data_IF_022292269875
#
_entry.id   IF_022292269875
#
_cell.length_a   1.000
_cell.length_b   1.000
_cell.length_c   1.000
_cell.angle_alpha   90.00
_cell.angle_beta   90.00
_cell.angle_gamma   90.00
#
_symmetry.space_group_name_H-M   'P 1'
#
loop_
_entity.id
_entity.type
_entity.pdbx_description
1 polymer ?
#
# COMPACT_ATOMS: atom_id res chain seq x y z
N UNK A 1 9.02 14.52 -12.67
CA UNK A 1 8.48 13.48 -12.86
C UNK A 1 9.74 12.75 -13.01
N UNK A 2 10.42 12.66 -13.99
CA UNK A 2 11.69 11.69 -14.29
C UNK A 2 12.62 11.69 -13.26
N UNK A 3 13.13 12.90 -12.97
CA UNK A 3 13.70 13.00 -11.50
C UNK A 3 13.37 12.33 -10.28
N UNK A 4 12.31 12.60 -9.46
CA UNK A 4 12.21 11.69 -9.12
C UNK A 4 11.78 10.06 -9.34
N UNK A 5 11.41 9.77 -10.69
CA UNK A 5 11.34 8.20 -10.87
C UNK A 5 12.95 7.89 -10.42
N UNK A 6 13.66 8.68 -11.23
CA UNK A 6 15.33 8.49 -11.20
C UNK A 6 15.92 8.40 -9.39
N UNK A 7 15.38 9.22 -8.72
CA UNK A 7 16.22 9.79 -7.51
C UNK A 7 15.44 8.37 -6.81
N UNK A 8 14.20 8.12 -6.73
CA UNK A 8 13.75 6.68 -6.10
C UNK A 8 13.86 5.27 -6.28
N UNK A 9 14.15 4.99 -8.10
CA UNK A 9 14.58 3.84 -8.89
C UNK A 9 16.25 3.71 -7.83
N UNK A 10 17.58 4.99 -8.15
CA UNK A 10 18.50 4.29 -7.55
C UNK A 10 18.56 4.17 -6.34
N UNK A 11 18.19 5.13 -5.17
CA UNK A 11 17.52 4.16 -4.05
C UNK A 11 16.98 3.11 -3.55
N UNK A 12 15.58 2.58 -4.37
CA UNK A 12 15.22 1.99 -3.92
C UNK A 12 16.37 0.25 -4.50
N UNK A 13 16.87 0.28 -5.97
CA UNK A 13 17.83 -0.64 -6.22
C UNK A 13 19.24 -0.64 -5.34
N UNK A 14 19.63 0.52 -4.97
CA UNK A 14 20.62 0.65 -4.15
C UNK A 14 20.62 -0.35 -2.46
N UNK A 15 19.30 0.20 -2.10
CA UNK A 15 19.18 0.40 -0.38
C UNK A 15 18.03 -1.02 -0.32
N UNK A 16 17.63 -1.64 -1.63
CA UNK A 16 16.04 -2.08 -0.96
C UNK A 16 16.31 -3.67 -2.10
N UNK A 17 16.19 -3.27 -3.38
CA UNK A 17 16.37 -4.79 -4.06
C UNK A 17 17.42 -5.52 -3.44
N UNK A 18 19.08 -5.30 -3.04
CA UNK A 18 20.05 -6.42 -2.61
C UNK A 18 19.21 -7.22 -0.78
N UNK A 19 18.27 -6.72 -0.38
CA UNK A 19 17.85 -7.06 0.77
C UNK A 19 16.33 -7.87 0.47
N UNK A 20 15.86 -7.72 -0.26
CA UNK A 20 14.39 -8.12 -0.59
C UNK A 20 14.70 -9.51 -0.40
N UNK A 21 15.56 -10.29 -1.06
CA UNK A 21 15.60 -12.03 -0.38
C UNK A 21 15.46 -11.99 0.61
N UNK A 22 16.13 -11.47 1.88
CA UNK A 22 16.24 -11.41 3.39
C UNK A 22 14.93 -11.19 3.81
N UNK A 23 14.65 -10.18 3.63
CA UNK A 23 13.14 -9.22 3.87
C UNK A 23 11.69 -10.53 3.87
N UNK A 24 11.93 -11.45 2.51
CA UNK A 24 10.85 -12.03 2.64
C UNK A 24 11.41 -13.35 3.60
N UNK A 25 12.71 -14.14 3.11
CA UNK A 25 12.61 -14.89 3.83
C UNK A 25 12.63 -14.86 6.07
N UNK A 26 13.40 -13.62 6.19
CA UNK A 26 12.87 -13.37 7.57
C UNK A 26 11.44 -12.73 8.10
N UNK A 27 10.67 -12.48 7.12
CA UNK A 27 9.34 -11.57 7.31
C UNK A 27 9.76 -10.35 8.20
N UNK A 28 10.95 -9.31 7.94
CA UNK A 28 11.19 -8.53 8.72
C UNK A 28 11.10 -7.17 7.98
N UNK A 29 10.85 -6.12 8.14
CA UNK A 29 10.70 -4.96 7.85
C UNK A 29 11.89 -4.64 8.04
N UNK A 30 12.20 -3.49 7.41
CA UNK A 30 13.57 -3.15 7.34
C UNK A 30 13.65 -1.49 7.92
N UNK A 31 13.45 -1.56 9.16
CA UNK A 31 13.15 -0.35 9.80
C UNK A 31 13.74 0.98 9.63
N UNK A 32 15.09 0.96 9.25
CA UNK A 32 15.85 1.54 8.52
C UNK A 32 15.34 2.38 7.49
N UNK A 33 14.75 1.99 6.36
CA UNK A 33 13.87 2.48 5.19
C UNK A 33 12.75 3.40 5.61
N UNK A 34 12.13 3.76 6.39
CA UNK A 34 11.38 4.62 7.09
C UNK A 34 12.03 6.12 7.01
N UNK A 35 12.89 5.95 7.51
CA UNK A 35 14.22 7.34 8.00
C UNK A 35 14.29 7.49 6.45
N UNK A 36 14.72 6.91 5.96
CA UNK A 36 15.26 7.12 4.37
C UNK A 36 14.14 7.05 3.48
N UNK A 37 13.23 6.91 3.71
CA UNK A 37 12.12 7.57 2.78
C UNK A 37 11.86 8.70 2.89
N UNK A 38 11.44 9.07 4.11
CA UNK A 38 11.19 10.53 4.34
C UNK A 38 12.14 11.41 4.18
N UNK A 39 13.42 11.31 4.46
CA UNK A 39 14.77 11.87 3.78
C UNK A 39 14.81 12.19 2.08
N UNK A 40 14.10 11.09 1.34
CA UNK A 40 13.93 11.16 0.14
C UNK A 40 12.79 11.76 -0.61
N UNK A 41 11.93 12.10 1.18
CA UNK A 41 10.24 13.35 0.59
C UNK A 41 9.36 12.50 0.53
N UNK A 42 9.29 10.73 0.19
CA UNK A 42 8.14 10.12 -0.46
C UNK A 42 7.30 10.00 0.27
N UNK A 43 7.41 9.73 1.54
CA UNK A 43 6.47 9.32 2.53
C UNK A 43 5.63 10.77 2.51
N UNK A 44 5.80 12.06 2.69
CA UNK A 44 5.13 13.22 2.41
C UNK A 44 4.81 13.52 1.05
N UNK A 45 4.64 12.75 -0.10
CA UNK A 45 4.42 13.10 -1.85
C UNK A 45 3.21 13.68 -1.85
N UNK A 46 2.39 13.84 -1.27
CA UNK A 46 0.91 14.60 -1.73
C UNK A 46 0.38 15.71 -0.31
N UNK A 47 1.51 15.61 0.41
CA UNK A 47 1.58 16.27 1.58
C UNK A 47 1.92 17.80 1.43
N UNK A 48 0.99 18.64 1.75
CA UNK A 48 1.41 20.45 1.57
C UNK A 48 2.69 20.70 2.13
N UNK A 49 3.50 21.68 1.61
CA UNK A 49 4.71 21.91 1.89
C UNK A 49 4.47 22.71 3.81
N UNK A 50 3.59 23.24 3.99
CA UNK A 50 3.99 23.96 5.39
C UNK A 50 3.75 22.55 6.55
N UNK A 51 3.40 21.44 6.15
CA UNK A 51 3.21 20.22 7.16
C UNK A 51 4.75 19.34 6.56
N UNK A 52 5.34 19.87 5.97
CA UNK A 52 6.88 18.92 5.78
C UNK A 52 6.54 17.88 4.25
N UNK A 53 5.35 18.28 3.43
CA UNK A 53 5.63 17.19 2.16
C UNK A 53 5.94 18.05 0.88
N UNK A 54 6.05 17.25 0.07
CA UNK A 54 6.26 17.18 -1.36
C UNK A 54 5.33 18.33 -2.25
N UNK A 55 4.20 17.98 -1.69
CA UNK A 55 2.95 18.64 -2.73
C UNK A 55 2.85 18.11 -4.33
N UNK A 56 3.75 17.12 -4.66
CA UNK A 56 3.90 16.50 -6.27
C UNK A 56 2.95 16.35 -6.99
N UNK A 57 1.46 15.69 -5.79
CA UNK A 57 0.46 14.85 -6.71
C UNK A 57 0.64 13.64 -6.33
N UNK A 58 -0.38 12.40 -7.06
CA UNK A 58 -0.89 11.42 -6.92
C UNK A 58 -0.39 10.73 -8.27
N UNK A 59 0.22 11.24 -9.19
CA UNK A 59 0.95 10.59 -10.21
C UNK A 59 2.51 10.39 -9.50
N UNK A 60 3.06 11.19 -8.98
CA UNK A 60 3.87 11.20 -8.19
C UNK A 60 4.25 9.74 -7.51
N UNK A 61 3.14 10.07 -6.83
CA UNK A 61 2.66 8.72 -5.41
C UNK A 61 2.77 7.72 -6.22
N UNK A 62 1.79 7.37 -7.54
CA UNK A 62 2.02 6.42 -8.28
C UNK A 62 3.31 5.92 -8.25
N UNK A 63 4.05 6.42 -9.18
CA UNK A 63 5.88 6.39 -9.57
C UNK A 63 6.46 5.93 -8.72
N UNK A 64 6.54 6.18 -7.55
CA UNK A 64 7.18 5.94 -5.96
C UNK A 64 6.52 4.84 -5.65
N UNK A 65 5.45 4.76 -5.78
CA UNK A 65 5.24 3.51 -5.71
C UNK A 65 5.48 2.40 -6.49
N UNK A 66 5.65 2.49 -7.75
CA UNK A 66 6.26 1.40 -8.82
C UNK A 66 7.82 1.45 -8.43
N UNK A 67 8.50 2.45 -8.23
CA UNK A 67 9.97 1.93 -8.27
C UNK A 67 10.35 1.15 -6.92
N UNK A 68 9.52 1.81 -5.92
CA UNK A 68 9.68 1.24 -4.24
C UNK A 68 9.27 -0.62 -4.85
N UNK A 69 8.29 -1.02 -5.04
CA UNK A 69 7.52 -1.92 -5.60
C UNK A 69 8.61 -3.13 -6.54
N UNK A 70 8.82 -2.50 -7.29
CA UNK A 70 9.91 -3.05 -8.49
C UNK A 70 11.38 -3.14 -7.71
N UNK A 71 11.55 -2.73 -6.77
CA UNK A 71 12.59 -3.21 -5.80
C UNK A 71 12.36 -4.14 -4.55
N UNK A 72 11.64 -3.79 -4.00
CA UNK A 72 10.47 -4.68 -2.98
C UNK A 72 9.45 -4.67 -2.59
N UNK A 73 8.77 -5.31 -3.51
CA UNK A 73 7.11 -5.30 -3.08
C UNK A 73 6.33 -5.03 -1.76
N UNK A 74 6.80 -6.22 -0.74
CA UNK A 74 6.38 -5.92 0.70
C UNK A 74 6.89 -4.58 1.41
N UNK A 75 8.26 -3.90 1.02
CA UNK A 75 7.99 -2.16 1.73
C UNK A 75 7.49 -1.36 0.80
N UNK A 76 7.49 -1.83 -0.76
CA UNK A 76 6.16 -1.01 -1.29
C UNK A 76 4.50 -0.80 -0.70
N UNK A 77 4.30 -1.81 -0.28
CA UNK A 77 3.05 -2.55 0.09
C UNK A 77 3.07 -1.16 1.38
N UNK A 78 3.76 -1.64 2.62
CA UNK A 78 3.84 -0.72 3.89
C UNK A 78 4.01 0.94 3.28
N UNK A 79 5.16 1.07 2.61
CA UNK A 79 5.48 2.20 2.05
C UNK A 79 3.82 2.98 1.82
N UNK A 80 2.82 2.56 0.76
CA UNK A 80 1.50 2.99 0.65
C UNK A 80 0.42 2.83 0.88
N UNK A 81 0.76 1.86 2.60
CA UNK A 81 -0.25 1.51 3.67
C UNK A 81 -0.02 3.11 4.40
N UNK A 82 1.39 3.65 4.75
CA UNK A 82 1.47 5.01 5.60
C UNK A 82 1.42 6.02 4.70
N UNK A 83 1.78 6.21 3.90
CA UNK A 83 1.96 7.54 2.93
C UNK A 83 0.41 7.35 2.00
N UNK A 84 -0.31 7.15 1.79
CA UNK A 84 -1.62 6.66 1.32
C UNK A 84 -2.60 6.70 2.19
N UNK A 85 -2.46 5.70 2.81
CA UNK A 85 -3.91 5.03 4.17
C UNK A 85 -4.25 5.65 5.27
N UNK A 86 -2.59 6.68 5.71
CA UNK A 86 -2.64 7.01 7.24
C UNK A 86 -2.28 9.18 6.46
N UNK A 87 -1.47 8.69 6.21
CA UNK A 87 -0.82 10.59 5.80
C UNK A 87 -1.82 11.19 5.15
N UNK A 88 -2.06 10.62 4.11
CA UNK A 88 -3.03 11.28 3.44
C UNK A 88 -4.42 11.33 3.50
N UNK A 89 -5.24 10.79 4.57
CA UNK A 89 -6.21 10.67 5.16
C UNK A 89 -6.32 11.87 6.45
N UNK A 90 -5.22 11.67 7.30
CA UNK A 90 -5.10 12.80 8.20
C UNK A 90 -4.72 14.27 6.91
N UNK A 91 -3.84 14.21 6.57
CA UNK A 91 -3.75 15.14 5.51
C UNK A 91 -5.27 15.99 4.68
N UNK A 92 -5.95 15.40 4.36
CA UNK A 92 -7.18 15.46 3.83
C UNK A 92 -8.55 15.83 4.49
N UNK A 93 -8.65 15.15 5.53
CA UNK A 93 -9.79 15.07 6.39
C UNK A 93 -9.69 15.71 8.03
N UNK A 94 -8.51 15.85 8.37
CA UNK A 94 -7.73 16.21 9.71
C UNK A 94 -8.46 17.92 9.80
N UNK A 95 -8.22 18.23 11.40
CA UNK A 95 -8.41 19.82 11.17
C UNK A 95 -6.65 20.48 11.08
N UNK A 96 -6.79 21.43 11.32
CA UNK A 96 -5.47 21.87 11.43
C UNK A 96 -4.53 22.09 12.10
N UNK A 97 -5.36 21.60 13.48
CA UNK A 97 -4.26 21.24 14.83
C UNK A 97 -3.81 20.01 14.54
N UNK A 98 -4.79 18.58 14.29
CA UNK A 98 -4.20 17.10 13.60
C UNK A 98 -2.95 17.23 12.65
N UNK A 99 -3.21 17.94 11.90
CA UNK A 99 -2.35 18.02 10.98
C UNK A 99 -0.72 18.44 11.26
N UNK A 100 -1.03 20.09 11.64
CA UNK A 100 0.37 20.15 12.48
C UNK A 100 0.92 19.20 13.69
N UNK A 101 0.00 18.71 14.29
CA UNK A 101 0.61 17.10 14.96
C UNK A 101 1.13 16.05 14.52
N UNK A 102 0.73 15.72 13.72
CA UNK A 102 0.67 14.30 13.11
C UNK A 102 1.75 14.33 11.84
N UNK A 103 1.33 15.14 10.68
CA UNK A 103 2.15 15.06 10.17
C UNK A 103 3.21 15.35 9.94
N UNK A 104 4.12 16.11 10.50
CA UNK A 104 5.63 16.38 10.41
C UNK A 104 6.42 15.52 10.90
N UNK A 105 6.09 14.58 11.97
CA UNK A 105 6.37 13.23 12.21
C UNK A 105 6.35 11.95 11.25
N UNK A 106 5.19 12.26 10.44
CA UNK A 106 4.69 11.08 9.89
C UNK A 106 5.69 11.06 8.22
N UNK A 107 5.87 11.94 7.86
CA UNK A 107 6.24 12.65 7.16
C UNK A 107 7.40 12.40 7.19
N UNK A 108 8.45 12.80 7.91
CA UNK A 108 9.69 12.63 7.89
C UNK A 108 10.18 10.88 8.26
N UNK A 109 9.26 10.17 8.70
CA UNK A 109 9.30 8.55 8.53
C UNK A 109 9.72 8.17 10.11
N UNK A 110 9.89 9.44 11.02
CA UNK A 110 10.05 9.15 12.46
C UNK A 110 8.76 8.33 13.29
N UNK A 111 7.37 8.86 12.64
CA UNK A 111 6.44 8.22 13.05
C UNK A 111 5.58 7.04 11.98
N UNK A 112 5.35 6.37 12.56
CA UNK A 112 5.10 4.95 11.05
C UNK A 112 3.28 5.21 11.09
N UNK A 113 2.93 5.40 10.21
CA UNK A 113 1.26 5.35 9.95
C UNK A 113 0.61 3.99 9.91
N UNK A 114 -0.63 3.89 9.91
CA UNK A 114 -1.83 2.88 9.36
C UNK A 114 -2.92 3.16 9.44
N UNK A 115 -3.67 2.05 8.82
CA UNK A 115 -4.96 2.56 8.81
C UNK A 115 -6.04 0.98 9.29
N UNK A 116 -6.64 0.97 10.04
CA UNK A 116 -7.39 -0.40 10.47
C UNK A 116 -8.68 0.25 10.06
N UNK A 117 -9.72 -0.61 9.37
CA UNK A 117 -10.94 -0.71 8.88
C UNK A 117 -11.55 -2.20 8.70
N UNK A 118 -10.49 -3.31 8.49
CA UNK A 118 -10.96 -4.57 8.05
C UNK A 118 -11.41 -5.35 9.75
N UNK A 119 -12.15 -5.98 9.69
CA UNK A 119 -12.80 -6.95 10.60
C UNK A 119 -12.60 -8.48 10.48
N UNK A 120 -12.13 -10.02 11.07
CA UNK A 120 -12.35 -10.94 11.36
C UNK A 120 -13.81 -11.08 9.98
N UNK A 121 -15.15 -10.59 11.03
CA UNK A 121 -16.41 -10.65 9.90
C UNK A 121 -16.25 -9.49 9.25
N UNK A 122 -15.62 -9.05 8.68
CA UNK A 122 -15.72 -7.64 8.11
C UNK A 122 -14.70 -7.12 6.72
N UNK A 123 -14.26 -7.61 6.11
CA UNK A 123 -13.71 -7.63 4.64
C UNK A 123 -13.79 -6.83 3.89
N UNK A 124 -14.55 -7.61 2.61
CA UNK A 124 -15.37 -6.84 1.50
C UNK A 124 -16.25 -6.03 1.78
N UNK A 125 -17.31 -6.43 3.28
CA UNK A 125 -18.36 -5.95 3.56
C UNK A 125 -17.80 -4.98 4.96
N UNK A 126 -16.64 -3.74 4.68
CA UNK A 126 -16.32 -3.06 5.91
C UNK A 126 -17.23 -2.50 6.58
N UNK A 127 -18.59 -1.89 6.31
CA UNK A 127 -19.20 -1.13 6.76
C UNK A 127 -20.35 -1.98 7.99
N UNK A 128 -19.78 -3.29 7.75
CA UNK A 128 -20.82 -4.28 9.08
C UNK A 128 -19.75 -4.52 9.89
N UNK A 129 -18.47 -3.63 9.89
CA UNK A 129 -17.74 -3.92 11.00
C UNK A 129 -18.27 -3.47 12.77
N UNK A 130 -17.92 -3.69 13.55
CA UNK A 130 -18.69 -4.20 14.67
C UNK A 130 -17.87 -3.06 15.68
N UNK A 131 -16.59 -2.73 15.36
CA UNK A 131 -15.37 -2.33 16.97
C UNK A 131 -16.31 -1.16 16.80
N UNK A 132 -16.92 -0.77 18.36
CA UNK A 132 -17.67 -0.03 18.77
C UNK A 132 -16.77 1.11 19.45
N UNK A 133 -17.40 2.89 19.26
CA UNK A 133 -16.89 3.80 20.47
C UNK A 133 -18.38 4.67 21.15
N UNK A 134 -18.08 3.95 22.18
CA UNK A 134 -19.07 4.21 23.18
C UNK A 134 -18.76 5.98 23.85
N UNK A 135 -19.63 6.80 23.60
CA UNK A 135 -19.26 8.13 23.99
C UNK A 135 -18.76 8.35 25.94
N UNK A 136 -18.23 9.26 26.19
CA UNK A 136 -18.05 9.13 27.73
C UNK A 136 -17.90 10.99 28.04
N UNK A 137 -18.64 11.79 27.47
CA UNK A 137 -18.44 13.06 27.29
C UNK A 137 -17.40 14.00 26.98
N UNK A 138 -16.01 13.56 27.14
CA UNK A 138 -14.69 14.32 26.79
C UNK A 138 -14.09 13.45 25.72
N UNK A 139 -14.77 12.18 25.97
CA UNK A 139 -13.36 11.18 25.06
C UNK A 139 -14.63 10.19 24.45
N UNK A 140 -14.44 9.02 23.55
CA UNK A 140 -14.87 8.08 22.92
C UNK A 140 -13.83 6.24 23.64
N UNK A 141 -14.60 5.81 23.90
CA UNK A 141 -13.85 4.44 24.79
C UNK A 141 -14.40 2.86 23.38
N UNK A 142 -12.97 3.03 22.87
CA UNK A 142 -13.08 1.67 21.92
C UNK A 142 -13.04 0.65 22.33
N UNK A 143 -13.76 -0.47 21.79
CA UNK A 143 -14.16 -2.12 22.69
C UNK A 143 -14.16 -2.79 21.29
N UNK A 144 -12.99 -3.94 20.63
CA UNK A 144 -13.35 -4.75 19.41
C UNK A 144 -11.90 -5.05 18.66
N UNK A 145 -11.83 -5.25 17.64
CA UNK A 145 -10.34 -6.00 17.04
C UNK A 145 -10.69 -5.57 15.72
N UNK A 146 -9.57 -5.48 15.28
CA UNK A 146 -9.23 -4.88 13.59
C UNK A 146 -8.05 -6.10 13.35
N UNK A 147 -8.20 -6.55 11.87
CA UNK A 147 -7.60 -7.77 11.18
C UNK A 147 -6.77 -7.59 10.16
N UNK A 148 -5.62 -7.98 9.95
CA UNK A 148 -5.20 -7.57 8.26
C UNK A 148 -4.58 -6.36 8.31
N UNK A 149 -4.26 -5.84 9.16
CA UNK A 149 -3.58 -4.00 9.59
C UNK A 149 -2.44 -4.37 9.24
N UNK A 150 -1.49 -3.70 8.13
CA UNK A 150 -0.75 -3.25 7.60
C UNK A 150 -0.20 -2.33 8.09
N UNK A 151 1.23 -2.63 8.46
CA UNK A 151 2.21 -1.65 9.40
C UNK A 151 1.42 -1.35 10.91
N UNK A 152 0.42 -2.17 11.16
CA UNK A 152 -0.33 -2.25 12.54
C UNK A 152 0.50 -2.62 13.60
N UNK A 153 1.45 -3.72 13.97
CA UNK A 153 2.17 -3.81 14.52
C UNK A 153 3.21 -2.98 15.02
N UNK A 154 3.76 -2.40 14.29
CA UNK A 154 4.89 -1.21 14.08
C UNK A 154 4.39 0.41 14.54
N UNK A 155 3.22 0.53 14.16
CA UNK A 155 2.77 2.26 13.88
C UNK A 155 2.70 2.56 15.17
N UNK A 156 2.94 3.74 15.13
CA UNK A 156 3.13 5.30 16.38
C UNK A 156 1.25 5.56 15.96
N UNK A 157 0.78 6.02 14.88
CA UNK A 157 -0.61 6.48 14.57
C UNK A 157 -1.22 6.15 13.52
N UNK A 158 -2.22 5.81 14.24
CA UNK A 158 -3.64 4.33 13.77
C UNK A 158 -4.82 5.36 12.68
N UNK A 159 -5.12 5.76 11.93
CA UNK A 159 -6.48 5.83 11.36
C UNK A 159 -7.40 4.58 11.71
N UNK A 160 -8.56 5.16 12.45
CA UNK A 160 -9.12 3.51 12.78
C UNK A 160 -10.67 3.77 12.58
N UNK A 161 -11.15 3.40 12.33
CA UNK A 161 -13.35 3.20 11.70
C UNK A 161 -13.83 2.23 12.61
N UNK A 162 -14.65 2.88 13.36
CA UNK A 162 -15.58 2.41 14.84
C UNK A 162 -17.35 2.89 14.53
N UNK A 163 -17.69 2.22 14.97
CA UNK A 163 -19.69 2.51 15.58
C UNK A 163 -19.54 3.18 16.27
N UNK A 164 -20.12 4.07 15.96
CA UNK A 164 -20.45 5.55 17.55
C UNK A 164 -21.82 5.12 17.84
N UNK A 165 -22.93 5.09 16.41
CA UNK A 165 -24.15 4.73 16.39
C UNK A 165 -24.51 3.81 15.61
N UNK A 166 -23.80 2.06 16.08
CA UNK A 166 -24.10 1.08 15.44
C UNK A 166 -25.66 0.91 14.19
N UNK A 167 -26.67 1.09 15.25
CA UNK A 167 -28.01 1.11 14.42
C UNK A 167 -28.10 1.90 13.24
N UNK A 168 -27.22 3.27 13.33
CA UNK A 168 -27.64 4.00 11.82
C UNK A 168 -26.58 3.40 10.61
N UNK A 169 -25.88 2.27 11.13
CA UNK A 169 -25.10 1.32 10.13
C UNK A 169 -24.20 2.21 9.28
N UNK A 170 -23.90 2.09 8.13
CA UNK A 170 -23.15 2.75 7.96
C UNK A 170 -22.60 4.18 7.95
N UNK A 171 -23.87 4.98 8.21
CA UNK A 171 -24.36 6.93 8.67
C UNK A 171 -23.66 6.77 10.31
N UNK A 172 -23.54 5.55 11.01
CA UNK A 172 -22.88 5.20 12.43
C UNK A 172 -21.52 5.25 12.82
N UNK A 173 -20.96 5.47 11.53
CA UNK A 173 -19.37 5.11 11.71
C UNK A 173 -18.75 6.62 11.74
N UNK A 174 -17.45 6.54 12.74
CA UNK A 174 -16.57 7.76 12.78
C UNK A 174 -15.36 7.15 12.59
N UNK A 175 -14.41 8.30 12.15
CA UNK A 175 -13.02 7.93 12.00
C UNK A 175 -12.24 8.11 13.12
N UNK A 176 -11.31 7.76 13.62
CA UNK A 176 -10.39 8.40 14.94
C UNK A 176 -8.84 8.23 14.39
N UNK A 177 -8.05 8.63 15.02
CA UNK A 177 -6.68 8.97 15.28
C UNK A 177 -6.32 8.19 16.55
N UNK A 178 -5.97 6.99 16.49
CA UNK A 178 -5.15 6.45 17.67
C UNK A 178 -3.62 6.63 17.75
N UNK A 179 -2.89 6.73 19.32
CA UNK A 179 -1.57 6.43 18.85
C UNK A 179 -1.14 5.66 19.96
N UNK A 180 -0.11 5.09 19.23
CA UNK A 180 0.88 4.17 20.48
C UNK A 180 1.06 4.51 21.70
N UNK A 181 0.49 3.73 22.56
CA UNK A 181 0.74 3.59 23.94
C UNK A 181 -0.48 4.33 24.61
N UNK A 182 -1.50 4.78 24.12
CA UNK A 182 -3.25 4.55 24.40
C UNK A 182 -3.07 3.20 25.17
N UNK A 183 -3.82 3.65 26.53
CA UNK A 183 -3.92 2.27 27.93
C UNK A 183 -5.19 1.33 26.51
N UNK A 184 -4.71 0.59 26.84
CA UNK A 184 -5.87 -1.00 25.92
C UNK A 184 -5.67 -0.97 25.06
N UNK A 185 -5.28 0.04 23.79
CA UNK A 185 -4.33 -0.61 22.69
C UNK A 185 -3.28 -1.38 22.52
N UNK A 186 -3.38 -2.58 21.79
CA UNK A 186 -2.52 -3.62 21.73
C UNK A 186 -2.42 -4.19 20.41
N UNK A 187 -1.02 -5.17 20.18
CA UNK A 187 -1.23 -6.16 18.97
C UNK A 187 -1.43 -7.41 19.68
N UNK A 188 -2.30 -7.99 18.73
CA UNK A 188 -2.49 -9.12 19.52
C UNK A 188 -1.63 -10.00 18.80
N UNK A 189 -1.25 -10.19 17.72
CA UNK A 189 -0.09 -11.19 16.51
C UNK A 189 -0.01 -10.59 15.41
N UNK A 190 1.10 -10.79 15.21
CA UNK A 190 1.79 -10.94 13.73
C UNK A 190 1.59 -12.13 13.02
N UNK A 191 0.69 -11.37 11.63
CA UNK A 191 0.58 -12.64 11.02
C UNK A 191 1.40 -12.81 10.09
N UNK A 192 1.87 -14.20 9.59
CA UNK A 192 2.38 -15.05 9.01
C UNK A 192 1.87 -15.13 7.76
N UNK A 193 2.28 -14.28 6.21
CA UNK A 193 1.45 -14.33 5.55
C UNK A 193 2.31 -15.57 4.11
N UNK A 194 1.28 -15.58 2.65
CA UNK A 194 1.98 -15.87 1.82
C UNK A 194 2.88 -15.40 1.16
N UNK A 195 2.95 -14.38 0.88
CA UNK A 195 3.51 -13.30 0.29
C UNK A 195 3.42 -11.53 0.97
N UNK A 196 4.15 -10.64 0.42
CA UNK A 196 4.27 -10.18 1.11
C UNK A 196 5.15 -9.49 2.70
N UNK A 197 5.92 -10.97 2.39
CA UNK A 197 6.71 -10.97 4.06
C UNK A 197 7.50 -9.88 4.10
N UNK A 198 7.29 -9.38 5.38
CA UNK A 198 8.60 -8.20 5.42
C UNK A 198 7.97 -6.90 6.23
N UNK A 199 6.31 -7.08 5.17
CA UNK A 199 5.51 -6.20 5.30
C UNK A 199 4.82 -6.34 6.60
N UNK A 200 4.82 -5.88 7.64
CA UNK A 200 4.27 -6.62 9.08
C UNK A 200 2.88 -6.21 8.82
N UNK A 201 1.87 -7.21 9.25
CA UNK A 201 0.40 -7.12 9.13
C UNK A 201 0.02 -7.67 10.60
N UNK A 202 -0.79 -7.05 11.08
CA UNK A 202 -1.43 -8.19 12.33
C UNK A 202 -3.31 -7.51 13.08
N UNK A 203 -2.71 -8.87 13.94
CA UNK A 203 -4.62 -8.34 14.36
C UNK A 203 -3.94 -7.17 15.45
N UNK A 204 -5.03 -6.41 15.47
CA UNK A 204 -5.05 -5.34 16.24
C UNK A 204 -6.19 -5.34 17.80
N UNK A 205 -5.92 -5.22 19.15
CA UNK A 205 -7.40 -5.07 19.88
C UNK A 205 -7.24 -3.91 20.74
N UNK A 206 -8.52 -3.14 20.94
CA UNK A 206 -8.91 -2.33 21.52
C UNK A 206 -9.66 -3.07 22.75
N UNK A 207 -9.27 -2.76 24.02
CA UNK A 207 -9.68 -3.36 25.23
C UNK A 207 -9.79 -1.33 25.93
N UNK A 208 -11.03 -1.15 26.21
CA UNK A 208 -11.33 0.18 27.00
C UNK A 208 -10.40 1.17 26.32
N UNK A 209 -9.83 2.00 25.05
CA UNK A 209 -9.41 2.28 25.19
C UNK A 209 -9.70 3.75 24.67
N UNK A 210 -9.65 4.46 25.37
CA UNK A 210 -10.47 6.10 25.46
C UNK A 210 -8.78 6.84 24.74
N UNK A 211 -10.14 7.12 23.76
CA UNK A 211 -9.77 8.53 22.46
C UNK A 211 -10.35 9.58 22.91
N UNK A 212 -9.79 10.77 22.96
CA UNK A 212 -10.15 12.25 22.96
C UNK A 212 -10.91 12.93 21.97
N UNK A 213 -12.03 13.75 21.92
CA UNK A 213 -12.86 13.84 20.90
C UNK A 213 -12.37 14.36 19.98
N UNK A 214 -11.22 15.50 20.40
CA UNK A 214 -10.20 16.10 19.53
C UNK A 214 -9.57 14.90 18.04
N UNK A 215 -9.56 13.63 18.75
CA UNK A 215 -9.03 13.22 17.77
C UNK A 215 -9.87 12.23 16.56
N UNK A 216 -11.26 12.95 16.49
CA UNK A 216 -11.98 12.22 15.40
C UNK A 216 -11.79 13.07 14.26
N UNK A 217 -11.39 12.07 13.22
CA UNK A 217 -10.64 12.86 11.70
C UNK A 217 -11.92 12.82 10.74
N UNK A 218 -12.13 14.00 10.74
CA UNK A 218 -13.51 14.58 9.95
C UNK A 218 -14.32 14.74 11.08
N UNK A 219 -15.26 14.21 11.16
CA UNK A 219 -16.82 14.75 11.45
C UNK A 219 -17.21 12.93 12.55
N UNK A 220 -17.76 13.34 13.13
CA UNK A 220 -18.33 12.34 13.94
C UNK A 220 -19.65 11.72 13.15
N UNK A 221 -20.20 10.49 13.11
CA UNK A 221 -21.22 9.81 12.24
C UNK A 221 -20.45 10.31 10.80
N UNK A 222 -19.63 10.56 10.28
CA UNK A 222 -18.59 10.60 8.75
C UNK A 222 -17.97 9.97 8.36
N UNK A 223 -17.22 9.08 9.20
CA UNK A 223 -16.53 8.10 8.81
C UNK A 223 -16.73 7.14 7.77
N UNK A 224 -17.86 6.46 7.16
CA UNK A 224 -17.94 5.69 5.68
C UNK A 224 -17.96 7.01 4.34
N UNK A 225 -18.05 8.53 5.07
CA UNK A 225 -17.08 9.27 3.99
C UNK A 225 -15.70 9.41 3.69
N UNK A 226 -15.34 9.54 4.81
CA UNK A 226 -13.92 9.57 5.12
C UNK A 226 -13.13 8.36 4.54
N UNK A 227 -13.74 7.59 5.15
CA UNK A 227 -13.68 5.68 4.37
C UNK A 227 -13.46 5.43 2.97
N UNK A 228 -14.47 5.88 2.06
CA UNK A 228 -15.01 5.70 1.09
C UNK A 228 -14.02 6.91 -0.22
N UNK A 229 -13.79 8.12 0.21
CA UNK A 229 -12.61 8.98 -0.63
C UNK A 229 -11.58 8.52 -0.18
N UNK A 230 -11.16 7.87 0.83
CA UNK A 230 -9.43 7.01 1.06
C UNK A 230 -9.38 6.86 -0.31
N UNK A 231 -10.52 5.23 -0.29
CA UNK A 231 -10.51 3.93 -1.00
C UNK A 231 -10.24 4.64 -2.21
N UNK A 232 -10.89 5.44 -3.12
CA UNK A 232 -10.68 5.70 -4.39
C UNK A 232 -9.11 6.19 -4.55
N UNK A 233 -8.65 7.06 -3.76
CA UNK A 233 -7.18 7.53 -3.77
C UNK A 233 -6.27 6.03 -3.86
N UNK A 234 -6.73 5.12 -2.87
CA UNK A 234 -5.76 4.28 -2.55
C UNK A 234 -5.88 2.89 -3.44
N UNK A 235 -6.49 2.97 -4.39
CA UNK A 235 -7.11 2.23 -5.30
C UNK A 235 -6.22 2.37 -6.58
N UNK A 236 -5.86 3.74 -6.83
CA UNK A 236 -5.12 4.36 -8.07
C UNK A 236 -3.80 4.45 -7.38
N UNK A 237 -3.37 4.38 -6.41
CA UNK A 237 -2.02 4.82 -6.18
C UNK A 237 -1.49 3.42 -6.15
N UNK A 238 -1.85 2.35 -5.31
CA UNK A 238 -1.59 0.95 -5.03
C UNK A 238 -1.60 0.35 -6.00
N UNK A 239 -2.10 1.05 -7.57
CA UNK A 239 -1.78 -0.03 -8.45
C UNK A 239 -0.57 0.45 -9.21
N UNK A 240 0.32 1.06 -8.68
CA UNK A 240 1.86 1.09 -8.81
C UNK A 240 2.41 0.22 -8.46
N UNK A 241 2.14 -0.46 -7.30
CA UNK A 241 2.73 -2.14 -6.75
C UNK A 241 2.59 -2.72 -7.88
N UNK A 242 1.72 -3.41 -8.35
CA UNK A 242 1.59 -4.53 -9.31
C UNK A 242 2.31 -4.35 -10.19
N UNK A 243 1.82 -2.73 -11.25
CA UNK A 243 3.13 -2.38 -12.28
C UNK A 243 4.76 -2.24 -11.93
N UNK A 244 4.69 -2.08 -10.33
CA UNK A 244 6.45 -2.51 -9.84
C UNK A 244 6.71 -4.12 -10.45
N UNK A 245 6.06 -4.93 -9.98
CA UNK A 245 6.11 -6.57 -9.59
C UNK A 245 5.96 -7.07 -10.98
N UNK A 246 5.36 -6.63 -11.87
CA UNK A 246 5.55 -6.92 -13.59
C UNK A 246 6.98 -6.01 -14.06
N UNK A 247 7.10 -5.22 -14.20
CA UNK A 247 8.44 -4.21 -14.12
C UNK A 247 9.98 -5.51 -13.53
N UNK A 248 9.77 -6.03 -12.52
CA UNK A 248 10.81 -6.62 -11.70
C UNK A 248 10.51 -7.92 -12.42
N UNK A 249 9.69 -8.58 -13.08
CA UNK A 249 9.67 -10.00 -13.72
C UNK A 249 10.17 -9.58 -15.21
N UNK A 250 10.38 -8.53 -15.64
CA UNK A 250 11.03 -8.01 -17.17
C UNK A 250 12.77 -8.05 -16.86
N UNK A 251 13.00 -7.45 -15.52
CA UNK A 251 14.60 -7.19 -15.55
C UNK A 251 14.97 -8.71 -15.03
N UNK A 252 14.49 -9.65 -14.41
CA UNK A 252 14.37 -11.38 -13.96
C UNK A 252 14.36 -11.48 -15.93
N UNK A 253 13.65 -11.76 -16.30
CA UNK A 253 13.18 -12.61 -17.38
C UNK A 253 14.27 -12.37 -18.54
N UNK A 254 14.24 -11.25 -18.98
CA UNK A 254 14.78 -10.65 -20.25
C UNK A 254 16.34 -11.02 -20.34
N UNK A 255 17.21 -10.96 -19.31
CA UNK A 255 18.82 -11.54 -19.20
C UNK A 255 18.63 -13.18 -19.22
N UNK A 256 17.49 -13.51 -18.33
CA UNK A 256 18.20 -15.43 -18.41
C UNK A 256 17.75 -15.58 -19.31
N UNK A 257 16.54 -15.15 -20.64
CA UNK A 257 16.48 -15.89 -21.54
C UNK A 257 17.53 -15.96 -22.84
N UNK A 258 18.13 -14.93 -22.83
CA UNK A 258 19.61 -14.50 -23.61
C UNK A 258 20.88 -15.48 -22.88
N UNK A 259 20.84 -15.70 -21.28
CA UNK A 259 21.86 -16.28 -21.07
C UNK A 259 21.88 -18.19 -20.99
N UNK A 260 20.28 -18.07 -20.95
CA UNK A 260 19.68 -20.04 -20.58
C UNK A 260 19.98 -20.26 -22.08
N UNK A 261 20.44 -21.75 -21.97
CA UNK A 261 20.83 -22.32 -23.28
C UNK A 261 19.82 -23.43 -22.96
N UNK A 262 19.11 -24.11 -23.73
CA UNK A 262 18.99 -25.27 -24.29
C UNK A 262 18.88 -25.95 -25.87
N UNK A 263 18.54 -27.31 -25.93
CA UNK A 263 18.88 -27.99 -27.39
C UNK A 263 20.05 -26.99 -28.08
N UNK A 264 20.84 -26.81 -27.70
CA UNK A 264 21.96 -26.25 -28.41
C UNK A 264 21.55 -24.26 -28.58
N UNK A 265 20.66 -23.81 -28.23
CA UNK A 265 20.60 -22.36 -28.34
C UNK A 265 20.18 -21.76 -27.34
N UNK A 266 19.91 -20.25 -27.01
CA UNK A 266 19.26 -19.52 -26.07
C UNK A 266 17.90 -19.81 -26.16
N UNK A 267 17.42 -19.60 -25.06
CA UNK A 267 15.81 -19.83 -24.71
C UNK A 267 15.01 -19.21 -25.81
N UNK A 268 16.08 -17.60 -25.63
CA UNK A 268 14.87 -16.80 -26.00
C UNK A 268 14.50 -16.64 -27.57
N UNK A 269 15.20 -17.59 -28.53
CA UNK A 269 15.34 -17.70 -29.25
C UNK A 269 14.21 -19.05 -30.14
N UNK A 270 13.75 -19.02 -29.03
CA UNK A 270 12.21 -20.42 -29.18
C UNK A 270 10.56 -19.21 -29.43
N UNK A 271 10.26 -19.25 -30.42
CA UNK A 271 9.01 -18.33 -30.47
C UNK A 271 7.90 -18.84 -29.83
N UNK A 272 7.90 -19.99 -28.77
CA UNK A 272 6.72 -19.87 -27.53
C UNK A 272 7.57 -19.46 -26.27
N UNK A 273 8.60 -18.92 -26.24
CA UNK A 273 9.18 -17.55 -25.16
C UNK A 273 8.92 -16.40 -25.63
N UNK A 274 9.34 -16.12 -27.18
CA UNK A 274 8.86 -15.32 -27.66
C UNK A 274 7.74 -14.48 -27.31
N UNK A 275 7.00 -15.17 -27.71
CA UNK A 275 5.52 -14.95 -27.49
C UNK A 275 5.11 -14.42 -26.22
N UNK A 276 5.10 -15.00 -25.11
CA UNK A 276 5.23 -15.03 -23.32
C UNK A 276 5.83 -13.60 -23.27
N UNK A 277 7.28 -13.24 -24.04
CA UNK A 277 7.51 -12.00 -23.59
C UNK A 277 7.01 -10.63 -24.36
N UNK A 278 6.46 -11.04 -25.37
CA UNK A 278 5.83 -9.97 -26.46
C UNK A 278 4.53 -9.89 -25.71
N UNK A 279 3.72 -10.97 -25.09
CA UNK A 279 2.33 -10.50 -24.14
C UNK A 279 2.79 -9.86 -23.05
N UNK A 280 4.17 -10.12 -22.43
CA UNK A 280 4.61 -9.43 -21.04
C UNK A 280 4.74 -7.96 -21.24
N UNK A 281 5.31 -8.29 -22.06
CA UNK A 281 5.42 -6.46 -22.47
C UNK A 281 4.35 -5.61 -22.74
N UNK A 282 3.60 -5.72 -23.72
CA UNK A 282 2.13 -5.97 -24.01
C UNK A 282 1.30 -5.08 -22.72
N UNK A 283 1.46 -6.05 -22.19
CA UNK A 283 0.63 -6.11 -20.96
C UNK A 283 1.30 -5.14 -19.52
N UNK A 284 2.62 -5.03 -19.36
CA UNK A 284 2.82 -4.21 -18.55
C UNK A 284 2.85 -2.50 -19.53
N UNK A 285 3.50 -2.60 -20.98
CA UNK A 285 3.16 -1.27 -21.32
C UNK A 285 1.93 -0.62 -21.08
N UNK A 286 0.57 -1.56 -21.29
CA UNK A 286 -0.73 -1.34 -21.15
C UNK A 286 -1.33 -0.75 -19.91
N UNK A 287 -0.58 -1.29 -18.96
CA UNK A 287 -0.65 -1.25 -17.47
C UNK A 287 -0.02 -0.12 -16.85
N UNK A 288 0.80 0.21 -17.42
CA UNK A 288 1.36 1.45 -17.10
C UNK A 288 0.95 2.87 -17.71
N UNK A 289 0.72 3.03 -18.96
CA UNK A 289 0.31 3.93 -19.09
C UNK A 289 -1.42 4.12 -18.77
N UNK A 290 -2.01 3.22 -18.55
CA UNK A 290 -3.35 3.42 -17.79
C UNK A 290 -3.18 3.80 -16.76
N UNK A 291 -2.28 3.27 -15.72
CA UNK A 291 -1.99 3.92 -14.16
C UNK A 291 -1.58 5.21 -14.36
N UNK A 292 -0.60 6.06 -15.29
CA UNK A 292 -0.22 7.15 -15.56
C UNK A 292 -1.28 7.92 -15.87
N UNK A 293 -2.47 7.88 -17.10
CA UNK A 293 -3.01 8.53 -17.49
C UNK A 293 -4.40 8.70 -16.22
N UNK A 294 -4.87 7.77 -15.39
CA UNK A 294 -5.79 7.37 -14.13
C UNK A 294 -4.78 8.64 -13.33
N UNK A 295 -3.52 8.62 -13.10
CA UNK A 295 -2.98 9.70 -12.21
C UNK A 295 -2.96 11.04 -12.73
N UNK A 296 -2.94 11.31 -14.09
CA UNK A 296 -2.81 12.44 -14.05
C UNK A 296 -4.56 12.68 -14.50
N UNK A 297 -5.33 12.22 -14.33
CA UNK A 297 -6.85 13.03 -14.12
C UNK A 297 -6.85 13.23 -12.50
N UNK A 298 -6.40 12.55 -11.68
CA UNK A 298 -6.64 12.81 -10.47
C UNK A 298 -5.49 14.01 -9.81
N UNK A 299 -4.77 14.43 -10.87
CA UNK A 299 -4.26 15.66 -10.56
C UNK A 299 -4.58 16.90 -11.05
N UNK A 300 -5.49 16.59 -12.25
CA UNK A 300 -6.09 17.22 -13.25
C UNK A 300 -7.23 17.92 -12.26
N UNK A 301 -8.13 16.95 -11.50
CA UNK A 301 -9.34 17.55 -11.21
C UNK A 301 -9.54 17.79 -10.26
N UNK A 302 -8.25 17.46 -8.97
CA UNK A 302 -8.45 18.08 -8.07
C UNK A 302 -8.99 17.09 -6.99
N UNK A 303 -9.24 17.35 -5.66
CA UNK A 303 -9.77 16.18 -4.86
C UNK A 303 -11.02 15.93 -4.31
N UNK A 304 -11.62 17.26 -5.06
CA UNK A 304 -13.48 17.22 -4.74
C UNK A 304 -13.78 16.84 -6.18
N UNK A 305 -13.14 16.41 -7.10
CA UNK A 305 -14.07 15.72 -8.58
C UNK A 305 -13.57 13.98 -8.93
N UNK A 306 -13.05 13.38 -7.43
CA UNK A 306 -12.42 12.15 -7.51
C UNK A 306 -13.74 11.28 -8.10
N UNK A 307 -15.15 11.54 -7.50
CA UNK A 307 -15.57 10.49 -8.21
C UNK A 307 -15.79 10.45 -9.39
N UNK A 308 -15.45 11.64 -10.58
CA UNK A 308 -15.72 11.83 -11.59
C UNK A 308 -14.85 10.40 -12.34
N UNK A 309 -13.97 10.01 -11.20
CA UNK A 309 -12.89 8.90 -11.65
C UNK A 309 -12.54 7.77 -11.48
N UNK A 310 -13.73 7.39 -10.26
CA UNK A 310 -13.67 6.12 -9.38
C UNK A 310 -13.37 5.35 -9.95
N UNK A 311 -14.71 4.82 -11.42
CA UNK A 311 -14.56 3.90 -12.01
C UNK A 311 -12.42 3.24 -12.34
N UNK A 312 -12.48 4.13 -12.81
CA UNK A 312 -11.19 4.08 -13.50
C UNK A 312 -10.32 3.91 -12.39
N UNK A 313 -10.12 4.49 -11.09
CA UNK A 313 -9.41 4.45 -10.23
C UNK A 313 -9.44 2.43 -9.75
N UNK A 314 -10.87 2.07 -9.40
CA UNK A 314 -11.74 0.55 -9.42
C UNK A 314 -10.62 -0.06 -10.30
N UNK A 315 -11.04 0.05 -11.80
CA UNK A 315 -10.46 -0.48 -12.91
C UNK A 315 -9.07 -0.63 -13.12
N UNK A 316 -8.23 0.21 -13.18
CA UNK A 316 -6.89 0.24 -13.09
C UNK A 316 -6.28 -1.19 -12.21
N UNK A 317 -6.99 -0.73 -10.65
CA UNK A 317 -6.30 -1.82 -9.76
C UNK A 317 -6.43 -3.28 -10.11
N UNK A 318 -7.84 -3.77 -10.95
CA UNK A 318 -8.46 -4.63 -11.12
C UNK A 318 -7.40 -5.09 -11.88
N UNK A 319 -7.01 -4.33 -13.32
CA UNK A 319 -6.25 -4.70 -14.56
C UNK A 319 -5.07 -5.35 -13.69
N UNK A 320 -4.36 -4.29 -12.73
CA UNK A 320 -2.80 -4.45 -12.89
C UNK A 320 -2.77 -5.33 -11.94
N UNK A 321 -3.80 -5.94 -10.99
CA UNK A 321 -3.46 -7.11 -9.66
C UNK A 321 -3.39 -8.34 -10.24
N UNK A 322 -4.18 -8.01 -11.29
CA UNK A 322 -4.66 -9.99 -12.21
C UNK A 322 -3.48 -9.68 -13.48
N UNK A 323 -3.16 -8.65 -13.84
CA UNK A 323 -2.06 -9.24 -14.59
C UNK A 323 -0.83 -9.18 -13.99
N UNK A 324 -0.05 -8.95 -13.07
CA UNK A 324 0.66 -8.89 -12.30
C UNK A 324 0.90 -10.06 -11.43
N UNK A 325 -0.23 -11.12 -10.94
CA UNK A 325 -0.08 -12.18 -10.82
C UNK A 325 -0.26 -13.13 -12.18
N UNK A 326 -0.85 -13.09 -13.11
CA UNK A 326 -0.66 -13.99 -14.23
C UNK A 326 0.93 -13.93 -14.73
N UNK A 327 1.23 -12.16 -15.00
CA UNK A 327 3.04 -11.93 -15.55
C UNK A 327 3.84 -12.76 -14.49
N UNK A 328 4.29 -12.51 -13.55
CA UNK A 328 5.00 -13.78 -12.62
C UNK A 328 4.71 -15.11 -12.37
N UNK A 329 3.22 -15.51 -12.39
CA UNK A 329 3.31 -16.87 -13.27
C UNK A 329 3.95 -17.23 -14.39
N UNK A 330 4.32 -16.38 -15.40
CA UNK A 330 4.49 -16.45 -16.83
C UNK A 330 6.39 -16.34 -16.27
N UNK A 331 6.65 -15.74 -15.14
CA UNK A 331 8.29 -15.54 -15.15
C UNK A 331 8.46 -17.09 -14.76
N UNK A 332 7.56 -17.58 -13.78
CA UNK A 332 7.98 -18.83 -13.02
C UNK A 332 8.77 -20.08 -14.04
N UNK A 333 7.34 -19.75 -15.03
CA UNK A 333 7.30 -21.13 -16.34
C UNK A 333 8.42 -20.81 -17.18
N UNK A 334 8.90 -19.11 -17.27
CA UNK A 334 10.13 -19.27 -17.97
C UNK A 334 11.16 -19.51 -17.72
N UNK A 335 11.44 -19.81 -16.40
CA UNK A 335 12.99 -19.75 -15.87
C UNK A 335 12.51 -21.35 -15.77
N UNK A 336 11.72 -22.01 -15.64
CA UNK A 336 11.32 -23.30 -15.88
C UNK A 336 11.94 -24.14 -13.80
N UNK A 337 12.60 -25.15 -14.28
CA UNK A 337 12.92 -25.61 -12.71
C UNK A 337 13.49 -24.21 -11.85
N UNK A 338 14.16 -23.87 -12.46
CA UNK A 338 14.74 -22.47 -11.45
C UNK A 338 13.78 -21.71 -11.16
N UNK A 339 12.82 -21.40 -11.69
CA UNK A 339 11.67 -20.37 -11.47
C UNK A 339 11.21 -20.74 -10.14
N UNK A 340 11.03 -22.16 -10.06
CA UNK A 340 10.40 -23.35 -8.94
C UNK A 340 11.29 -22.98 -7.54
N UNK A 341 12.51 -22.79 -7.60
CA UNK A 341 13.53 -22.58 -6.03
C UNK A 341 13.69 -21.16 -5.50
N UNK A 342 13.53 -20.78 -4.39
CA UNK A 342 13.97 -19.80 -4.18
C UNK A 342 15.02 -18.71 -4.12
N UNK A 343 15.91 -19.63 -4.80
CA UNK A 343 17.77 -19.01 -5.05
C UNK A 343 16.94 -17.35 -5.95
N UNK A 344 15.84 -17.57 -7.19
CA UNK A 344 15.17 -16.84 -7.86
C UNK A 344 13.99 -16.21 -7.44
N UNK A 345 13.93 -15.19 -8.15
CA UNK A 345 12.93 -13.80 -7.28
C UNK A 345 11.38 -14.19 -7.78
N UNK A 346 11.11 -14.80 -8.75
CA UNK A 346 9.96 -15.33 -9.28
C UNK A 346 9.05 -15.76 -8.45
N UNK A 347 9.23 -16.65 -7.85
CA UNK A 347 8.38 -17.30 -6.85
C UNK A 347 8.01 -16.14 -5.91
N UNK A 348 9.34 -15.57 -4.87
CA UNK A 348 8.63 -14.37 -4.56
C UNK A 348 7.44 -13.03 -5.41
N UNK A 349 7.80 -12.58 -6.27
CA UNK A 349 7.25 -11.77 -6.97
C UNK A 349 5.94 -12.12 -7.31
N UNK A 350 5.66 -13.42 -7.66
CA UNK A 350 4.32 -14.44 -7.84
C UNK A 350 3.29 -14.29 -6.47
N UNK A 351 3.65 -14.75 -5.57
CA UNK A 351 3.44 -14.91 -3.73
C UNK A 351 2.80 -13.20 -3.58
N UNK A 352 3.63 -11.98 -3.99
CA UNK A 352 3.52 -10.89 -3.53
C UNK A 352 2.32 -10.65 -4.63
N UNK A 353 2.38 -10.48 -5.48
CA UNK A 353 1.29 -9.91 -6.43
C UNK A 353 0.04 -10.63 -6.17
N UNK A 354 -0.55 -11.59 -5.39
CA UNK A 354 -1.23 -12.36 -5.23
C UNK A 354 -2.35 -11.62 -4.23
N UNK A 355 -1.64 -10.90 -3.20
CA UNK A 355 -2.45 -9.46 -2.83
C UNK A 355 -2.94 -8.51 -2.63
N UNK A 356 -2.64 -7.88 -3.75
CA UNK A 356 -3.28 -6.86 -4.73
C UNK A 356 -4.68 -7.54 -5.24
N UNK A 357 -5.08 -8.76 -5.46
CA UNK A 357 -6.26 -9.20 -5.98
C UNK A 357 -7.11 -9.51 -5.22
N UNK A 358 -6.65 -9.38 -3.42
CA UNK A 358 -7.24 -9.85 -2.45
C UNK A 358 -7.85 -8.25 -1.58
N UNK A 359 -6.83 -7.53 -1.49
CA UNK A 359 -6.96 -6.78 -0.55
C UNK A 359 -6.89 -5.01 -1.02
N UNK A 360 -7.56 -5.12 -2.77
CA UNK A 360 -7.44 -3.98 -2.97
C UNK A 360 -9.07 -3.38 -3.67
#
# INVERSE_FOLDING_TARGET
IEMLRESVRNWAQAELAPRAAEIDRTDQFPMDAWKKMGDLGVLGITVAEEYGGANMGYLAHMIAMEEISRASASVGLSYGAHSNLCVNQIHRNGTPAQKARYLPKLVSGDWIGALAMSEPNAGSDVVSMKLRADFKGDRYVLNGTKMWITNGPDCDVLVVYAKTEPDLGARGMTAFIVEKGMKGFSVAQKLDKLGMRGSHTGELVFQDVEVPVENILGAENAGAKVLMSGLDYERAVLSGGPVGIMQACMDVITPYIHDRKQFGQSIGEFQLIQGKVADMYTTLQAARSYLYTVGKNLDSLGTEHVRQVRKDCAAVILYTAEKATWMAGESVQILGGNGYINEYPVGRLWRDAKLYEIGA
#
